data_IF_702227365632
#
_entry.id   IF_702227365632
#
_cell.length_a   1.000
_cell.length_b   1.000
_cell.length_c   1.000
_cell.angle_alpha   90.00
_cell.angle_beta   90.00
_cell.angle_gamma   90.00
#
_symmetry.space_group_name_H-M   'P 1'
#
loop_
_entity.id
_entity.type
_entity.pdbx_description
1 polymer ?
#
# COMPACT_ATOMS: atom_id res chain seq x y z
N UNK A 1 7.65 18.48 -13.96
CA UNK A 1 6.35 18.10 -13.41
C UNK A 1 5.33 16.71 -14.36
N UNK A 2 5.20 15.55 -14.67
CA UNK A 2 4.67 14.96 -15.32
C UNK A 2 3.98 13.37 -14.46
N UNK A 3 4.85 13.89 -13.52
CA UNK A 3 4.96 12.39 -12.47
C UNK A 3 3.50 11.94 -11.99
N UNK A 4 2.51 12.85 -11.59
CA UNK A 4 0.73 12.68 -11.54
C UNK A 4 -0.09 11.86 -12.62
N UNK A 5 0.60 12.54 -14.06
CA UNK A 5 -0.08 11.41 -15.23
C UNK A 5 0.64 10.27 -15.43
N UNK A 6 1.43 10.14 -15.40
CA UNK A 6 2.40 8.47 -15.47
C UNK A 6 2.37 7.73 -14.54
N UNK A 7 1.76 8.19 -12.79
CA UNK A 7 1.13 7.30 -11.91
C UNK A 7 -0.19 6.90 -12.23
N UNK A 8 -0.68 7.87 -12.89
CA UNK A 8 -2.35 7.64 -13.23
C UNK A 8 -2.19 6.49 -14.46
N UNK A 9 -1.23 6.29 -15.49
CA UNK A 9 -1.24 5.71 -16.53
C UNK A 9 -0.85 4.34 -15.84
N UNK A 10 0.49 4.36 -14.90
CA UNK A 10 0.82 2.83 -14.10
C UNK A 10 -0.51 2.42 -13.33
N UNK A 11 -0.84 3.02 -12.50
CA UNK A 11 -2.03 2.25 -11.65
C UNK A 11 -3.66 1.81 -12.63
N UNK A 12 -3.32 2.80 -13.22
CA UNK A 12 -4.76 1.83 -14.69
C UNK A 12 -3.74 0.44 -14.71
N UNK A 13 -3.05 0.63 -15.39
CA UNK A 13 -2.46 -1.13 -15.90
C UNK A 13 -2.49 -1.80 -15.23
N UNK A 14 -1.87 -1.22 -13.90
CA UNK A 14 -1.85 -2.44 -12.72
C UNK A 14 -2.94 -3.05 -12.52
N UNK A 15 -4.42 -2.15 -12.55
CA UNK A 15 -5.27 -2.37 -12.31
C UNK A 15 -6.03 -3.19 -12.77
N UNK A 16 -5.90 -3.03 -14.42
CA UNK A 16 -5.98 -4.04 -15.53
C UNK A 16 -5.60 -5.51 -15.54
N UNK A 17 -4.36 -5.62 -14.80
CA UNK A 17 -3.64 -7.14 -14.68
C UNK A 17 -4.11 -7.45 -13.58
N UNK A 18 -4.50 -7.03 -12.27
CA UNK A 18 -5.21 -7.18 -11.24
C UNK A 18 -6.56 -7.52 -11.90
N UNK A 19 -7.30 -6.94 -12.52
CA UNK A 19 -8.79 -8.00 -12.76
C UNK A 19 -8.64 -9.04 -14.30
N UNK A 20 -7.59 -8.92 -14.56
CA UNK A 20 -7.32 -10.18 -15.79
C UNK A 20 -6.70 -11.22 -15.09
N UNK A 21 -6.39 -11.15 -13.77
CA UNK A 21 -6.19 -13.03 -13.28
C UNK A 21 -6.79 -13.84 -13.29
N UNK A 22 -6.61 -15.28 -13.15
CA UNK A 22 -7.74 -16.35 -13.15
C UNK A 22 -8.10 -16.41 -11.76
N UNK A 23 -9.33 -17.12 -11.58
CA UNK A 23 -9.86 -17.45 -9.95
C UNK A 23 -8.68 -18.43 -9.55
N UNK A 24 -8.70 -18.67 -8.09
CA UNK A 24 -9.43 -17.60 -7.47
C UNK A 24 -8.51 -16.26 -6.98
N UNK A 25 -7.18 -15.93 -7.77
CA UNK A 25 -6.13 -14.99 -7.57
C UNK A 25 -6.75 -13.86 -8.04
N UNK A 26 -7.25 -13.31 -8.70
CA UNK A 26 -8.48 -12.25 -9.15
C UNK A 26 -9.11 -11.72 -7.53
N UNK A 27 -9.97 -12.56 -6.67
CA UNK A 27 -10.42 -12.75 -5.90
C UNK A 27 -9.48 -11.88 -4.85
N UNK A 28 -8.59 -12.51 -4.57
CA UNK A 28 -7.40 -12.12 -3.65
C UNK A 28 -6.86 -10.89 -3.35
N UNK A 29 -5.96 -10.70 -4.88
CA UNK A 29 -5.49 -9.58 -5.36
C UNK A 29 -6.37 -8.35 -5.44
N UNK A 30 -7.86 -8.50 -5.56
CA UNK A 30 -9.00 -7.27 -5.43
C UNK A 30 -9.18 -7.18 -4.10
N UNK A 31 -9.09 -8.40 -3.11
CA UNK A 31 -9.24 -7.54 -1.75
C UNK A 31 -8.43 -7.08 -1.05
N UNK A 32 -6.72 -7.73 -1.54
CA UNK A 32 -5.81 -6.96 -0.75
C UNK A 32 -5.91 -5.29 -1.45
N UNK A 33 -5.77 -5.54 -2.81
CA UNK A 33 -5.95 -4.28 -3.49
C UNK A 33 -6.89 -2.79 -2.43
N UNK A 34 -8.29 -3.60 -2.42
CA UNK A 34 -9.55 -2.66 -1.48
C UNK A 34 -8.71 -2.54 0.03
N UNK A 35 -8.16 -3.71 0.51
CA UNK A 35 -7.88 -3.54 1.88
C UNK A 35 -6.40 -1.82 2.15
N UNK A 36 -5.40 -2.48 1.33
CA UNK A 36 -4.37 -1.53 0.92
C UNK A 36 -4.93 -0.19 0.77
N UNK A 37 -5.92 0.18 0.08
CA UNK A 37 -6.76 1.51 -0.08
C UNK A 37 -7.26 1.94 1.14
N UNK A 38 -7.66 1.38 2.05
CA UNK A 38 -7.86 1.70 3.72
C UNK A 38 -7.35 2.10 4.49
N UNK A 39 -6.21 0.99 4.39
CA UNK A 39 -5.01 1.04 5.46
C UNK A 39 -4.28 2.04 5.60
N UNK A 40 -4.68 2.91 5.30
CA UNK A 40 -4.49 4.73 5.17
C UNK A 40 -2.94 4.84 4.98
N UNK A 41 -1.93 3.56 5.08
CA UNK A 41 -0.64 4.32 5.63
C UNK A 41 0.17 5.18 4.60
N UNK A 42 0.04 4.59 3.31
CA UNK A 42 1.10 5.45 2.30
C UNK A 42 0.55 6.50 1.46
N UNK A 43 1.12 7.79 2.14
CA UNK A 43 0.66 8.73 1.35
C UNK A 43 1.63 9.67 0.87
N UNK A 44 2.36 8.72 -0.16
CA UNK A 44 3.08 9.27 -1.10
C UNK A 44 2.72 7.99 -2.70
N UNK A 45 2.18 8.88 -3.51
CA UNK A 45 1.75 8.79 -4.78
C UNK A 45 2.74 7.75 -5.48
N UNK A 46 4.31 7.50 -5.23
CA UNK A 46 4.87 6.76 -6.08
C UNK A 46 4.92 5.82 -5.65
N UNK A 47 5.34 5.70 -3.94
CA UNK A 47 5.15 4.18 -3.79
C UNK A 47 3.90 3.35 -3.58
N UNK A 48 2.95 4.51 -3.50
CA UNK A 48 1.68 3.80 -3.40
C UNK A 48 1.36 3.11 -5.32
N UNK A 49 2.19 3.25 -6.05
CA UNK A 49 2.10 3.12 -7.63
C UNK A 49 2.98 1.48 -7.56
N UNK A 50 4.08 1.85 -6.78
CA UNK A 50 4.37 0.74 -6.78
C UNK A 50 4.31 -0.56 -5.92
N UNK A 51 4.05 -0.34 -5.12
CA UNK A 51 3.26 -0.99 -3.88
C UNK A 51 2.24 -1.93 -4.49
N UNK A 52 1.02 -1.19 -5.68
CA UNK A 52 0.01 -2.01 -6.17
C UNK A 52 0.91 -2.39 -7.47
N UNK A 53 1.92 -2.27 -7.90
CA UNK A 53 3.08 -2.85 -9.23
C UNK A 53 2.75 -4.30 -9.10
N UNK A 54 3.89 -4.16 -7.44
CA UNK A 54 4.36 -5.44 -6.87
C UNK A 54 3.61 -6.59 -6.45
N UNK A 55 2.35 -6.24 -6.09
CA UNK A 55 1.00 -6.64 -5.33
C UNK A 55 0.96 -7.34 -6.93
N UNK A 56 0.70 -6.80 -7.82
CA UNK A 56 0.29 -7.14 -9.32
C UNK A 56 1.43 -8.81 -9.69
N UNK A 57 2.62 -8.15 -9.76
CA UNK A 57 3.59 -9.16 -9.79
C UNK A 57 3.37 -10.11 -9.13
N UNK A 58 3.22 -10.59 -7.64
CA UNK A 58 3.05 -11.18 -6.86
C UNK A 58 1.99 -12.13 -7.32
N UNK A 59 0.51 -11.64 -7.51
CA UNK A 59 -0.69 -12.41 -7.93
C UNK A 59 -0.52 -13.14 -9.45
N UNK A 60 0.30 -12.72 -10.39
CA UNK A 60 0.86 -12.64 -11.53
C UNK A 60 1.37 -14.47 -11.43
N UNK A 61 2.36 -13.90 -10.63
CA UNK A 61 3.42 -15.50 -10.63
C UNK A 61 2.62 -16.49 -9.64
N UNK A 62 2.13 -16.13 -9.08
CA UNK A 62 1.12 -17.46 -8.06
C UNK A 62 0.42 -17.75 -9.47
N UNK A 63 0.05 -17.33 -10.14
CA UNK A 63 -0.85 -18.31 -10.76
C UNK A 63 -0.15 -18.63 -12.11
N UNK A 64 0.76 -18.25 -12.65
CA UNK A 64 1.74 -18.82 -13.97
C UNK A 64 1.79 -20.46 -12.55
N UNK A 65 2.22 -20.30 -11.27
CA UNK A 65 3.20 -21.33 -10.50
C UNK A 65 2.17 -22.16 -10.17
N UNK A 66 0.62 -21.89 -9.65
CA UNK A 66 -0.28 -22.71 -9.66
C UNK A 66 -0.50 -22.47 -8.06
N UNK A 67 0.61 -21.46 -7.45
CA UNK A 67 0.58 -21.86 -5.53
C UNK A 67 -1.03 -21.30 -4.85
N UNK A 68 -1.10 -22.39 -3.98
CA UNK A 68 -2.52 -22.05 -3.48
C UNK A 68 -2.61 -20.34 -2.66
N UNK A 69 -4.13 -19.79 -2.85
CA UNK A 69 -3.84 -18.62 -2.35
C UNK A 69 -3.31 -19.08 -0.70
N UNK A 70 -3.84 -19.86 0.27
CA UNK A 70 -3.70 -19.74 1.71
C UNK A 70 -1.82 -20.20 1.67
N UNK A 71 -1.08 -20.77 1.18
CA UNK A 71 0.54 -20.42 0.69
C UNK A 71 0.57 -19.37 0.56
N UNK A 72 0.18 -18.20 -0.20
CA UNK A 72 0.62 -17.09 -0.28
C UNK A 72 0.33 -15.77 0.47
N UNK A 73 -1.23 -16.17 1.58
CA UNK A 73 -1.88 -15.07 2.26
C UNK A 73 -1.44 -15.59 3.87
N UNK A 74 -1.29 -17.14 4.39
CA UNK A 74 -1.19 -17.31 5.51
C UNK A 74 -2.39 -18.23 6.24
N UNK A 75 -2.92 -18.55 7.34
CA UNK A 75 -3.80 -18.45 7.97
C UNK A 75 -4.21 -17.15 8.42
N UNK A 76 -3.76 -15.75 8.48
CA UNK A 76 -3.76 -14.27 8.75
C UNK A 76 -3.82 -13.41 7.76
N UNK A 77 -4.94 -13.71 6.63
CA UNK A 77 -4.39 -12.80 5.48
C UNK A 77 -4.46 -10.77 6.02
N UNK A 78 -4.75 -10.77 7.20
CA UNK A 78 -4.32 -9.43 7.61
C UNK A 78 -3.21 -8.82 7.30
N UNK A 79 -3.03 -10.13 8.38
CA UNK A 79 -1.53 -10.09 8.71
C UNK A 79 -0.26 -10.08 7.69
N UNK A 80 -0.76 -10.77 6.78
CA UNK A 80 -0.37 -10.52 5.52
C UNK A 80 -0.01 -9.41 4.60
N UNK A 81 -1.06 -9.05 4.80
CA UNK A 81 -1.35 -7.44 4.04
C UNK A 81 -0.68 -6.21 4.93
N UNK A 82 -0.78 -6.42 6.24
CA UNK A 82 -0.06 -5.21 7.05
C UNK A 82 1.54 -5.51 6.90
N UNK A 83 2.11 -6.70 6.92
CA UNK A 83 2.99 -6.92 6.54
C UNK A 83 3.69 -6.62 5.15
N UNK A 84 3.49 -6.89 4.18
CA UNK A 84 3.38 -6.52 2.93
C UNK A 84 3.11 -4.88 2.68
N UNK A 85 2.52 -4.37 3.04
CA UNK A 85 2.42 -2.67 3.23
C UNK A 85 3.69 -2.36 4.03
N UNK A 86 3.97 -2.74 5.21
CA UNK A 86 5.41 -2.61 6.15
C UNK A 86 6.47 -2.09 4.97
N UNK A 87 6.72 -2.89 4.55
CA UNK A 87 7.69 -3.16 2.93
C UNK A 87 7.89 -1.67 2.47
N UNK A 88 6.89 -1.27 2.02
CA UNK A 88 6.76 0.41 1.57
C UNK A 88 6.70 1.21 2.34
N UNK A 89 6.87 1.30 3.41
CA UNK A 89 7.04 2.47 4.20
C UNK A 89 6.24 2.00 5.70
N UNK A 90 5.38 1.05 6.73
CA UNK A 90 4.75 0.93 7.41
C UNK A 90 4.75 2.56 8.65
N UNK A 91 5.74 3.32 7.98
CA UNK A 91 5.77 4.44 8.69
C UNK A 91 4.88 5.50 8.71
N UNK A 92 3.71 4.55 8.64
CA UNK A 92 1.97 5.27 8.48
C UNK A 92 1.69 7.17 8.86
N UNK A 93 0.80 7.30 8.20
CA UNK A 93 0.16 9.24 8.63
C UNK A 93 0.51 9.69 10.37
N UNK A 94 1.15 8.90 11.07
CA UNK A 94 1.43 9.36 12.46
C UNK A 94 2.82 9.69 12.53
N UNK A 95 3.68 9.55 11.49
CA UNK A 95 4.97 10.10 11.40
C UNK A 95 4.72 11.36 10.94
N UNK A 96 3.46 11.98 10.10
CA UNK A 96 3.30 13.21 9.57
C UNK A 96 2.74 13.46 11.56
N UNK A 97 2.13 13.11 11.79
CA UNK A 97 0.91 13.96 13.03
C UNK A 97 1.94 14.41 13.89
N UNK A 98 2.75 13.01 14.05
CA UNK A 98 3.87 13.31 15.68
C UNK A 98 4.69 14.33 14.98
N UNK A 99 5.43 14.40 13.51
CA UNK A 99 5.92 15.74 13.10
C UNK A 99 5.47 17.09 13.61
N UNK A 100 4.08 17.07 13.34
CA UNK A 100 3.50 18.39 13.87
C UNK A 100 2.90 18.12 15.30
N UNK A 101 2.40 17.51 15.89
CA UNK A 101 2.03 17.72 17.37
C UNK A 101 3.92 18.23 17.81
N UNK A 102 4.94 17.49 17.36
CA UNK A 102 6.51 17.96 17.38
C UNK A 102 6.63 19.91 17.70
N UNK A 103 6.34 19.73 16.20
CA UNK A 103 6.37 21.50 16.09
C UNK A 103 5.20 22.09 16.87
N UNK A 104 4.58 21.70 17.11
CA UNK A 104 3.01 22.94 17.68
C UNK A 104 3.53 22.95 19.21
N UNK A 105 3.44 22.08 19.61
CA UNK A 105 4.21 22.02 21.56
C UNK A 105 5.46 23.02 21.36
N UNK A 106 6.35 22.39 20.57
CA UNK A 106 7.43 23.61 20.58
C UNK A 106 7.24 24.91 20.14
N UNK A 107 6.48 24.97 19.54
CA UNK A 107 5.88 26.90 19.37
C UNK A 107 5.30 27.17 20.65
N UNK A 108 4.30 26.27 21.36
CA UNK A 108 3.63 26.42 22.55
C UNK A 108 4.76 27.09 23.59
N UNK A 109 5.43 25.87 23.86
CA UNK A 109 7.14 26.83 24.71
C UNK A 109 7.90 27.87 24.57
N UNK A 110 7.74 28.09 23.59
CA UNK A 110 8.38 29.58 22.93
C UNK A 110 7.66 30.61 23.48
N UNK A 111 6.06 30.51 23.01
CA UNK A 111 5.21 31.50 23.95
C UNK A 111 5.00 31.78 25.23
N UNK A 112 5.49 31.05 26.29
CA UNK A 112 5.27 30.87 27.61
C UNK A 112 6.26 31.51 27.83
N UNK A 113 7.52 31.74 27.62
CA UNK A 113 8.71 32.46 27.69
C UNK A 113 8.71 33.78 27.89
N UNK A 114 7.70 34.17 27.57
CA UNK A 114 8.08 35.88 27.08
C UNK A 114 6.94 36.55 28.11
#
# INVERSE_FOLDING_TARGET
>A
MTGSLEQKKQYRQTKARLEALPEPYRTAANACQRYFMYYGGITDGETLVQMFVDLADLWERAAVDGTPVADIVGDDPVEFAEEFAKAYGGAQWIDKERARLVKDIEQAKRGDRK
#
